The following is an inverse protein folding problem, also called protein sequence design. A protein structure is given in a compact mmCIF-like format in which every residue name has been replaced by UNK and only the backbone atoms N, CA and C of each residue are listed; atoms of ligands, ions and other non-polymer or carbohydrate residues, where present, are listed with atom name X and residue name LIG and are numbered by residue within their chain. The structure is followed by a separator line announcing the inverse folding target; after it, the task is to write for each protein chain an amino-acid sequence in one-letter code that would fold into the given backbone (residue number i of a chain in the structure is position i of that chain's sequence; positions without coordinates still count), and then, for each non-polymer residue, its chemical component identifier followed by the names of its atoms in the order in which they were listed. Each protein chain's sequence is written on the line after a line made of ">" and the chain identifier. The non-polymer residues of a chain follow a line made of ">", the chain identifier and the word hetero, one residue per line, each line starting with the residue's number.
data_IF_648063029352
#
_entry.id   IF_648063029352
#
_cell.length_a   1.000
_cell.length_b   1.000
_cell.length_c   1.000
_cell.angle_alpha   90.00
_cell.angle_beta   90.00
_cell.angle_gamma   90.00
#
_symmetry.space_group_name_H-M   'P 1'
#
loop_
_entity.id
_entity.type
_entity.pdbx_description
1 polymer ?
#
# COMPACT_ATOMS: atom_id res chain seq x y z
N UNK A 1 15.32 7.84 -8.66
CA UNK A 1 16.05 8.49 -7.99
C UNK A 1 16.30 7.16 -7.41
N UNK A 2 17.57 7.07 -6.26
CA UNK A 2 17.90 6.03 -5.72
C UNK A 2 17.67 6.12 -4.22
N UNK A 3 16.45 5.02 -4.25
CA UNK A 3 15.86 5.02 -2.64
C UNK A 3 17.04 4.41 -1.47
N UNK A 4 17.34 4.73 -0.29
CA UNK A 4 17.82 4.43 0.88
C UNK A 4 16.53 3.45 1.43
N UNK A 5 17.91 1.63 1.25
CA UNK A 5 17.33 0.90 1.99
C UNK A 5 17.76 0.82 3.23
N UNK A 6 18.58 1.05 3.86
CA UNK A 6 19.48 0.73 5.05
C UNK A 6 18.86 1.44 6.26
N UNK A 7 18.28 2.79 6.20
CA UNK A 7 18.26 3.98 7.67
C UNK A 7 17.82 3.82 8.51
N UNK A 8 17.24 2.42 8.64
CA UNK A 8 17.03 2.37 10.36
C UNK A 8 18.07 1.68 10.70
N UNK A 9 19.08 0.17 10.30
CA UNK A 9 19.79 -0.54 11.21
C UNK A 9 18.90 -1.70 10.99
N UNK A 10 17.71 -1.86 10.47
CA UNK A 10 16.89 -3.10 10.76
C UNK A 10 16.28 -3.71 9.60
N UNK A 11 16.94 -3.25 9.11
CA UNK A 11 16.87 -4.16 7.08
C UNK A 11 17.18 -5.35 7.21
N UNK A 12 16.74 -6.51 7.61
CA UNK A 12 17.20 -7.80 7.37
C UNK A 12 17.35 -8.50 6.21
N UNK A 13 15.90 -7.80 5.48
CA UNK A 13 16.34 -8.39 4.10
C UNK A 13 15.86 -7.30 3.10
N UNK A 14 16.63 -7.17 2.05
CA UNK A 14 16.34 -6.01 0.83
C UNK A 14 15.93 -7.23 -0.55
N UNK A 15 15.34 -6.21 -1.40
CA UNK A 15 14.60 -6.49 -2.49
C UNK A 15 15.98 -6.99 -3.44
N UNK A 16 17.37 -6.30 -3.32
CA UNK A 16 18.65 -6.85 -3.72
C UNK A 16 19.58 -7.71 -2.86
N UNK A 17 19.80 -8.89 -3.03
CA UNK A 17 20.09 -10.34 -2.40
C UNK A 17 21.96 -10.72 -3.29
N UNK A 18 22.37 -11.22 -3.00
CA UNK A 18 23.80 -11.61 -3.31
C UNK A 18 25.02 -10.93 -3.72
N UNK A 19 26.10 -11.40 -3.49
CA UNK A 19 27.39 -10.17 -4.11
C UNK A 19 26.96 -8.89 -5.45
N UNK A 20 26.04 -9.41 -6.40
CA UNK A 20 25.79 -8.95 -6.93
C UNK A 20 24.49 -7.63 -7.08
N UNK A 21 24.06 -8.14 -5.72
CA UNK A 21 22.91 -6.88 -4.70
C UNK A 21 21.63 -7.04 -6.42
N UNK A 22 21.22 -8.17 -6.81
CA UNK A 22 20.33 -8.21 -8.19
C UNK A 22 18.80 -8.05 -7.33
N UNK A 23 18.13 -7.34 -8.15
CA UNK A 23 16.80 -7.48 -7.08
C UNK A 23 15.65 -8.45 -7.16
N UNK A 24 16.63 -9.73 -7.10
CA UNK A 24 15.38 -11.19 -7.02
C UNK A 24 15.36 -11.49 -5.68
N UNK A 25 15.11 -10.68 -4.74
CA UNK A 25 14.46 -11.05 -3.60
C UNK A 25 12.96 -11.10 -3.15
N UNK A 26 12.18 -12.51 -3.11
CA UNK A 26 10.48 -12.86 -2.93
C UNK A 26 10.28 -11.70 -1.90
N UNK A 27 10.93 -11.47 -1.03
CA UNK A 27 10.38 -10.94 0.48
C UNK A 27 11.37 -10.08 1.16
N UNK A 28 11.09 -8.88 1.28
CA UNK A 28 11.69 -7.87 2.21
C UNK A 28 11.44 -8.49 3.97
N UNK A 29 12.37 -8.34 4.56
CA UNK A 29 12.11 -8.43 5.99
C UNK A 29 12.80 -7.33 6.58
N UNK A 30 12.08 -6.90 7.99
CA UNK A 30 12.49 -5.71 8.49
C UNK A 30 12.11 -6.49 9.91
N UNK A 31 13.36 -5.90 10.97
CA UNK A 31 13.22 -6.59 12.38
C UNK A 31 12.65 -5.29 13.22
N UNK A 32 11.64 -5.79 13.98
CA UNK A 32 11.13 -4.72 14.87
C UNK A 32 11.91 -3.78 15.89
N UNK A 33 13.20 -4.53 16.09
CA UNK A 33 14.19 -3.91 17.33
C UNK A 33 15.68 -4.56 17.08
N UNK A 34 16.32 -3.94 17.77
CA UNK A 34 17.86 -3.89 17.24
C UNK A 34 17.90 -5.25 18.15
N UNK A 35 17.72 -5.83 19.32
CA UNK A 35 17.77 -6.93 19.92
C UNK A 35 17.16 -7.83 19.99
N UNK A 36 16.01 -7.76 19.24
CA UNK A 36 14.86 -9.18 18.80
C UNK A 36 15.19 -9.56 17.65
N UNK A 37 14.92 -10.76 17.68
CA UNK A 37 14.68 -11.80 16.27
C UNK A 37 13.38 -11.62 15.39
N UNK A 38 12.11 -10.77 16.47
CA UNK A 38 11.25 -10.84 15.65
C UNK A 38 10.97 -10.07 14.09
N UNK A 39 10.36 -9.71 13.44
CA UNK A 39 10.27 -8.66 12.05
C UNK A 39 9.07 -8.78 11.75
N UNK A 40 8.82 -8.13 10.67
CA UNK A 40 7.83 -7.80 9.69
C UNK A 40 8.72 -8.29 7.98
N UNK A 41 7.45 -9.13 7.99
CA UNK A 41 8.06 -9.96 6.50
C UNK A 41 6.83 -8.99 5.35
N UNK A 42 7.44 -8.50 4.02
CA UNK A 42 6.19 -7.92 3.26
C UNK A 42 6.84 -8.32 2.01
N UNK A 43 5.82 -9.02 1.22
CA UNK A 43 5.64 -9.66 -0.13
C UNK A 43 4.57 -9.06 -0.85
N UNK A 44 4.67 -9.09 -2.03
CA UNK A 44 3.54 -8.43 -2.98
C UNK A 44 3.53 -9.69 -4.21
N UNK A 45 1.98 -9.80 -4.27
CA UNK A 45 2.37 -10.52 -5.53
C UNK A 45 0.82 -9.78 -6.59
N UNK A 46 1.26 -9.94 -7.71
CA UNK A 46 0.40 -8.91 -8.64
C UNK A 46 0.53 -9.94 -10.27
N UNK A 47 -0.41 -9.81 -10.44
CA UNK A 47 -1.16 -10.77 -11.43
C UNK A 47 -2.23 -9.96 -13.16
N UNK A 48 -1.78 -8.97 -13.33
CA UNK A 48 -3.06 -7.76 -13.78
C UNK A 48 -2.96 -8.32 -15.67
N UNK A 49 -2.08 -9.19 -16.01
CA UNK A 49 -2.40 -9.78 -17.39
C UNK A 49 -3.59 -11.13 -16.71
N UNK A 50 -3.44 -11.79 -16.16
CA UNK A 50 -4.28 -13.15 -15.69
C UNK A 50 -5.47 -12.81 -15.42
N UNK A 51 -5.21 -11.29 -14.59
CA UNK A 51 -6.58 -10.95 -14.00
C UNK A 51 -7.66 -10.48 -15.10
N UNK A 52 -7.11 -9.94 -16.81
CA UNK A 52 -7.87 -9.53 -17.41
C UNK A 52 -8.28 -10.59 -18.21
N UNK A 53 -8.10 -12.28 -18.28
CA UNK A 53 -8.76 -12.82 -18.40
C UNK A 53 -9.58 -13.50 -17.96
N UNK A 54 -9.39 -13.84 -16.52
CA UNK A 54 -10.19 -14.30 -15.68
C UNK A 54 -10.07 -13.42 -14.24
N UNK A 55 -10.71 -12.49 -13.84
CA UNK A 55 -10.39 -11.23 -12.79
C UNK A 55 -10.47 -12.85 -11.48
N UNK A 56 -10.91 -13.85 -11.32
CA UNK A 56 -11.55 -14.62 -10.08
C UNK A 56 -10.07 -15.11 -10.15
N UNK A 57 -9.10 -15.89 -11.00
CA UNK A 57 -8.52 -16.53 -11.41
C UNK A 57 -7.09 -15.97 -10.97
N UNK A 58 -7.14 -14.51 -11.85
CA UNK A 58 -5.72 -13.51 -11.36
C UNK A 58 -6.20 -13.35 -9.94
N UNK A 59 -7.26 -12.93 -9.01
CA UNK A 59 -6.82 -12.52 -8.35
C UNK A 59 -6.68 -13.68 -6.90
N UNK A 60 -6.49 -15.22 -7.15
CA UNK A 60 -6.67 -15.95 -6.79
C UNK A 60 -4.91 -16.39 -6.94
N UNK A 61 -4.65 -16.21 -8.01
CA UNK A 61 -3.35 -15.78 -8.39
C UNK A 61 -2.00 -14.88 -7.53
N UNK A 62 -2.49 -14.07 -7.58
CA UNK A 62 -1.94 -12.54 -6.62
C UNK A 62 -2.01 -13.22 -5.52
N UNK A 63 -2.58 -13.56 -4.97
CA UNK A 63 -2.99 -13.81 -3.13
C UNK A 63 -1.57 -15.11 -3.43
N UNK A 64 -2.19 -16.30 -4.45
CA UNK A 64 -1.08 -17.15 -4.00
C UNK A 64 0.76 -16.84 -4.74
N UNK A 65 0.70 -15.83 -5.51
CA UNK A 65 2.00 -15.18 -5.69
C UNK A 65 2.69 -14.68 -4.35
N UNK A 66 2.02 -13.68 -3.42
CA UNK A 66 1.81 -12.83 -2.32
C UNK A 66 2.25 -14.24 -1.34
N UNK A 67 1.66 -15.50 -1.38
CA UNK A 67 1.75 -16.17 -0.29
C UNK A 67 3.08 -16.59 -0.26
N UNK A 68 3.61 -17.60 -2.09
CA UNK A 68 4.91 -18.05 -2.33
C UNK A 68 6.36 -17.19 -2.02
N UNK A 69 5.84 -16.07 -2.74
CA UNK A 69 6.50 -15.01 -1.98
C UNK A 69 7.29 -14.95 -0.55
N UNK A 70 5.94 -15.28 0.19
CA UNK A 70 6.15 -15.21 1.82
C UNK A 70 6.32 -16.16 2.78
N UNK A 71 6.50 -17.70 1.93
CA UNK A 71 6.72 -18.80 2.80
C UNK A 71 8.44 -18.89 2.79
N UNK A 72 9.04 -18.09 2.24
CA UNK A 72 10.68 -18.31 2.47
C UNK A 72 11.16 -17.27 3.81
N UNK A 73 10.02 -16.41 4.17
CA UNK A 73 10.40 -16.11 5.42
C UNK A 73 9.28 -16.77 6.60
N UNK A 74 10.02 -17.09 7.53
CA UNK A 74 9.65 -17.70 8.90
C UNK A 74 7.87 -17.30 9.47
N UNK A 75 6.96 -17.38 8.85
CA UNK A 75 6.01 -16.87 9.33
C UNK A 75 5.22 -18.09 10.12
N UNK A 76 4.95 -17.70 11.51
CA UNK A 76 4.59 -18.61 12.62
C UNK A 76 3.00 -19.24 12.54
N UNK A 77 1.75 -17.92 11.66
CA UNK A 77 0.90 -17.74 12.22
C UNK A 77 0.02 -16.28 11.16
N UNK A 78 -0.34 -17.11 10.06
CA UNK A 78 -1.15 -16.17 9.10
C UNK A 78 -2.11 -15.81 9.36
N UNK A 79 -2.73 -14.24 10.42
CA UNK A 79 -3.61 -13.43 10.48
C UNK A 79 -3.93 -12.12 9.61
N UNK A 80 -4.41 -11.90 8.52
CA UNK A 80 -5.62 -11.17 8.46
C UNK A 80 -5.76 -10.05 8.86
N UNK A 81 -5.44 -9.04 8.98
CA UNK A 81 -6.55 -7.72 9.38
C UNK A 81 -6.54 -6.94 8.23
N UNK A 82 -7.53 -6.51 8.05
CA UNK A 82 -7.36 -5.38 6.75
C UNK A 82 -8.54 -4.17 7.35
N UNK A 83 -8.52 -4.21 8.32
CA UNK A 83 -8.89 -2.39 9.76
C UNK A 83 -8.13 -2.42 10.86
N UNK A 84 -6.65 -2.30 10.62
CA UNK A 84 -5.70 -1.56 11.47
C UNK A 84 -6.58 -0.51 12.50
N UNK A 85 -6.78 -0.79 13.84
CA UNK A 85 -7.07 0.44 14.66
C UNK A 85 -8.59 0.89 14.80
N UNK A 86 -9.22 0.01 13.62
CA UNK A 86 -10.93 0.05 14.19
C UNK A 86 -11.61 1.19 13.67
N UNK A 87 -10.66 1.83 12.57
CA UNK A 87 -10.98 3.70 12.20
C UNK A 87 -11.53 3.11 10.97
N UNK A 88 -11.75 1.93 10.14
CA UNK A 88 -11.74 2.29 8.89
C UNK A 88 -13.36 1.96 8.74
N UNK A 89 -14.24 3.22 8.37
CA UNK A 89 -15.18 3.30 8.02
C UNK A 89 -16.17 2.68 6.89
N UNK A 90 -15.22 2.67 5.57
CA UNK A 90 -15.71 2.24 4.13
C UNK A 90 -14.22 1.94 3.78
N UNK A 91 -14.21 0.50 3.16
CA UNK A 91 -13.39 -0.38 2.37
C UNK A 91 -13.35 -0.46 0.75
N UNK A 92 -12.30 0.07 0.38
CA UNK A 92 -12.68 -0.22 -1.22
C UNK A 92 -12.80 -1.58 -1.71
N UNK A 93 -13.05 -2.67 -1.08
CA UNK A 93 -12.90 -4.35 -0.81
C UNK A 93 -14.42 -4.53 -0.45
N UNK A 94 -15.33 -4.87 -1.43
CA UNK A 94 -16.76 -4.73 -0.56
C UNK A 94 -17.14 -5.98 -0.99
N UNK A 95 -18.59 -6.52 -0.22
CA UNK A 95 -19.21 -7.72 -0.28
C UNK A 95 -18.78 -8.88 0.18
N UNK A 96 -19.09 -10.35 -0.06
CA UNK A 96 -18.73 -11.70 0.86
C UNK A 96 -17.86 -12.11 0.12
N UNK A 97 -17.00 -11.65 -1.23
CA UNK A 97 -15.89 -11.91 -2.14
C UNK A 97 -14.82 -10.49 -2.27
N UNK A 98 -15.51 -9.80 -1.15
CA UNK A 98 -14.17 -8.32 -1.48
C UNK A 98 -13.97 -7.65 -2.34
N UNK A 99 -14.59 -8.09 -3.71
CA UNK A 99 -14.42 -7.50 -4.96
C UNK A 99 -13.99 -5.96 -4.79
N UNK A 100 -13.22 -4.87 -5.34
CA UNK A 100 -12.74 -4.09 -5.00
C UNK A 100 -14.10 -3.12 -6.35
N UNK A 101 -15.48 -3.30 -5.85
CA UNK A 101 -16.40 -2.59 -6.42
C UNK A 101 -16.79 -1.29 -5.57
N UNK A 102 -16.14 -0.98 -4.50
CA UNK A 102 -16.35 0.82 -3.68
C UNK A 102 -15.25 1.69 -4.71
N UNK A 103 -15.92 2.33 -5.21
CA UNK A 103 -15.10 3.56 -5.72
C UNK A 103 -14.06 4.59 -4.25
N UNK A 104 -15.14 4.38 -3.39
CA UNK A 104 -13.62 5.37 -2.07
C UNK A 104 -13.64 4.49 -0.76
N UNK A 105 -12.30 4.51 0.11
CA UNK A 105 -12.15 4.23 1.43
C UNK A 105 -12.40 5.33 1.83
N UNK A 106 -12.97 4.82 3.15
CA UNK A 106 -13.15 6.18 4.01
C UNK A 106 -12.98 5.71 5.54
N UNK A 107 -11.68 6.13 6.07
CA UNK A 107 -11.13 6.13 7.29
C UNK A 107 -11.54 7.56 8.27
N UNK A 108 -11.79 7.23 9.43
CA UNK A 108 -11.59 8.30 10.43
C UNK A 108 -10.60 8.72 11.55
N UNK A 109 -10.51 10.02 11.38
CA UNK A 109 -8.92 10.46 11.85
C UNK A 109 -9.59 10.27 13.53
N UNK A 110 -10.51 9.63 14.37
CA UNK A 110 -10.40 9.35 15.67
C UNK A 110 -12.13 8.52 16.21
N UNK A 111 -11.95 7.68 17.28
CA UNK A 111 -12.83 7.16 16.96
C UNK A 111 -14.25 7.56 18.01
N UNK A 112 -13.75 9.01 18.45
CA UNK A 112 -14.92 9.77 19.03
C UNK A 112 -15.60 11.10 18.02
N UNK A 113 -14.79 10.86 16.80
CA UNK A 113 -15.00 12.62 15.93
C UNK A 113 -15.65 11.71 14.63
N UNK A 114 -16.23 13.00 14.34
CA UNK A 114 -17.12 12.70 12.72
C UNK A 114 -16.03 12.63 11.37
N UNK A 115 -14.47 13.21 12.24
CA UNK A 115 -14.12 13.83 10.83
C UNK A 115 -12.93 12.40 10.38
N UNK A 116 -12.64 12.66 9.02
CA UNK A 116 -12.54 11.49 8.46
C UNK A 116 -11.46 11.79 6.70
N UNK A 117 -10.89 10.47 6.45
CA UNK A 117 -10.21 10.68 5.01
C UNK A 117 -10.62 10.26 4.40
N UNK A 118 -10.86 10.59 3.08
CA UNK A 118 -11.30 9.53 1.82
C UNK A 118 -9.97 9.37 1.30
N UNK A 119 -10.16 8.53 0.56
CA UNK A 119 -9.12 7.95 -0.09
C UNK A 119 -9.24 7.06 -1.36
N UNK A 120 -9.27 7.16 -3.16
CA UNK A 120 -9.62 6.36 -3.64
C UNK A 120 -8.49 5.89 -4.67
N UNK A 121 -8.35 4.92 -5.40
CA UNK A 121 -7.39 4.58 -6.68
C UNK A 121 -7.64 4.18 -7.34
N UNK A 122 -7.06 4.85 -9.16
CA UNK A 122 -7.55 4.12 -9.94
C UNK A 122 -6.52 3.57 -10.75
N UNK A 123 -6.79 2.83 -11.28
CA UNK A 123 -6.07 1.59 -12.41
C UNK A 123 -6.65 1.84 -13.39
N UNK A 124 -5.53 1.98 -14.15
CA UNK A 124 -5.49 1.71 -15.75
C UNK A 124 -4.38 0.87 -16.84
N UNK A 125 -4.29 0.10 -16.30
CA UNK A 125 -3.36 -1.11 -16.72
C UNK A 125 -3.12 -1.27 -18.21
N UNK A 126 -4.28 -1.79 -18.64
CA UNK A 126 -4.37 -1.76 -19.65
C UNK A 126 -4.32 -0.39 -21.13
N UNK A 127 -4.63 0.67 -20.83
CA UNK A 127 -4.54 1.50 -21.25
C UNK A 127 -3.07 2.19 -21.75
N UNK A 128 -2.56 2.12 -19.92
CA UNK A 128 -1.17 2.29 -19.42
C UNK A 128 0.20 1.27 -20.25
N UNK A 129 -0.32 0.25 -20.64
CA UNK A 129 0.46 -0.83 -21.56
C UNK A 129 0.07 -0.38 -23.08
N UNK A 130 -0.73 -0.19 -23.44
CA UNK A 130 -0.96 0.82 -24.85
C UNK A 130 -0.16 2.15 -24.92
N UNK A 131 -0.09 2.99 -23.88
CA UNK A 131 0.11 4.22 -23.89
C UNK A 131 0.12 4.78 -22.23
N UNK A 132 1.82 4.84 -21.60
CA UNK A 132 1.81 4.66 -20.37
C UNK A 132 1.14 6.49 -19.92
N UNK A 133 1.75 7.60 -20.99
CA UNK A 133 1.29 8.68 -20.59
C UNK A 133 -0.31 9.28 -20.20
N UNK A 134 -1.06 8.65 -21.17
CA UNK A 134 -2.46 8.29 -21.26
C UNK A 134 -3.20 7.24 -20.17
N UNK A 135 -2.59 6.43 -19.89
CA UNK A 135 -2.76 5.49 -18.90
C UNK A 135 -2.84 6.14 -17.91
N UNK A 136 -1.89 6.64 -17.28
CA UNK A 136 -1.59 7.65 -16.12
C UNK A 136 -2.49 8.86 -15.75
N UNK A 137 -2.76 9.65 -17.32
CA UNK A 137 -3.80 10.41 -17.15
C UNK A 137 -5.15 9.94 -16.53
N UNK A 138 -5.39 8.86 -17.38
CA UNK A 138 -6.78 8.34 -17.07
C UNK A 138 -7.00 7.75 -15.22
N UNK A 139 -5.88 6.72 -15.05
CA UNK A 139 -5.97 6.60 -13.81
C UNK A 139 -6.34 7.95 -12.47
N UNK A 140 -5.40 8.73 -12.87
CA UNK A 140 -5.90 10.41 -12.35
C UNK A 140 -7.11 10.61 -11.99
N UNK A 141 -8.09 10.76 -13.95
CA UNK A 141 -8.89 10.83 -13.90
C UNK A 141 -10.16 10.33 -12.83
N UNK A 142 -9.91 8.37 -12.95
CA UNK A 142 -10.36 7.82 -12.08
C UNK A 142 -10.69 7.88 -11.00
N UNK A 143 -9.03 8.38 -10.51
CA UNK A 143 -9.70 8.11 -8.89
C UNK A 143 -10.16 9.61 -8.39
N UNK A 144 -9.51 10.83 -9.04
CA UNK A 144 -10.61 11.79 -8.74
C UNK A 144 -12.25 11.56 -9.03
N UNK A 145 -12.61 11.19 -9.88
CA UNK A 145 -14.17 10.61 -10.21
C UNK A 145 -14.22 9.71 -9.33
N UNK A 146 -14.24 8.60 -8.39
CA UNK A 146 -14.00 8.26 -7.42
C UNK A 146 -14.55 8.86 -6.33
N UNK A 147 -13.01 9.96 -6.10
CA UNK A 147 -13.67 10.41 -4.93
C UNK A 147 -14.56 11.73 -5.34
N UNK A 148 -15.28 11.86 -6.64
CA UNK A 148 -16.42 13.06 -6.65
C UNK A 148 -17.08 13.27 -5.70
N UNK A 149 -18.09 11.44 -5.01
CA UNK A 149 -18.92 11.63 -3.90
C UNK A 149 -18.71 11.96 -2.58
N UNK A 150 -17.19 11.46 -2.50
CA UNK A 150 -16.90 11.91 -1.04
C UNK A 150 -17.25 13.20 -1.04
N UNK A 151 -17.94 13.75 0.35
CA UNK A 151 -18.40 15.44 0.88
C UNK A 151 -16.97 15.96 1.43
N UNK A 152 -16.48 17.02 0.97
CA UNK A 152 -15.51 17.71 1.59
C UNK A 152 -15.95 18.65 2.42
N UNK A 153 -15.94 18.61 3.61
CA UNK A 153 -16.46 19.31 4.56
C UNK A 153 -15.97 20.96 5.13
N UNK A 154 -14.52 20.82 4.46
CA UNK A 154 -13.50 22.20 4.78
C UNK A 154 -12.78 22.18 3.33
N UNK A 155 -12.47 22.84 3.09
CA UNK A 155 -11.71 23.53 1.23
C UNK A 155 -10.38 23.85 1.83
N UNK A 156 -10.21 24.26 3.13
CA UNK A 156 -9.03 24.78 3.52
C UNK A 156 -8.18 23.40 3.31
N UNK A 157 -7.08 23.26 2.04
CA UNK A 157 -6.15 23.26 2.05
C UNK A 157 -5.06 23.54 3.50
N UNK A 158 -4.73 22.41 4.52
CA UNK A 158 -3.72 22.47 5.29
C UNK A 158 -2.39 23.01 4.95
N UNK A 159 -2.22 24.35 4.79
CA UNK A 159 -0.31 24.50 4.24
C UNK A 159 0.52 23.63 5.07
N UNK A 160 1.39 23.12 4.31
CA UNK A 160 2.54 22.55 4.60
C UNK A 160 2.98 22.91 5.87
N UNK A 161 2.76 22.42 7.03
CA UNK A 161 3.40 22.89 8.20
C UNK A 161 4.59 23.85 8.20
N UNK A 162 4.53 25.16 8.21
CA UNK A 162 5.85 26.02 8.10
C UNK A 162 6.59 25.16 8.69
N UNK A 163 7.81 25.17 8.44
CA UNK A 163 9.29 24.21 8.92
C UNK A 163 9.68 24.50 10.41
N UNK A 164 8.95 23.85 11.22
CA UNK A 164 9.75 23.82 12.78
C UNK A 164 11.34 24.36 12.57
N UNK A 165 11.10 25.83 13.25
CA UNK A 165 12.24 26.79 13.27
C UNK A 165 12.56 25.96 15.20
N UNK A 166 13.28 24.97 15.39
CA UNK A 166 13.52 24.97 16.55
C UNK A 166 15.24 24.98 16.43
N UNK A 167 15.32 26.22 17.41
CA UNK A 167 16.49 27.02 17.58
C UNK A 167 17.26 25.82 18.28
N UNK A 168 18.32 25.80 17.22
CA UNK A 168 19.72 24.56 17.43
C UNK A 168 20.31 25.02 19.04
N UNK A 169 20.34 24.95 19.86
CA UNK A 169 21.13 25.19 21.10
C UNK A 169 22.14 24.02 21.25
N UNK A 170 23.73 24.80 20.89
CA UNK A 170 24.63 23.97 20.79
C UNK A 170 24.85 23.97 22.80
N UNK A 171 25.61 22.81 22.99
CA UNK A 171 25.91 21.93 24.26
C UNK A 171 27.13 22.06 23.78
#
# INVERSE_FOLDING_TARGET
>A
PQVDRSVTGLVAQQQCVGPLHTPLADVAVVALSHLGLLGAATAVGEQPLKGLLNPEAGARLALCEALTNLCFARVTDIRVDRSVTGLVAQQQCVGPLHTPLADVAVVALSHLGLLGAATAVGEQPLKGLLNPEAGARLALCEALTNLCFARVTDIRVSAAPPPRKTPYKPI
#
